data_IF_728847868716
#
_entry.id   IF_728847868716
#
_cell.length_a   1.000
_cell.length_b   1.000
_cell.length_c   1.000
_cell.angle_alpha   90.00
_cell.angle_beta   90.00
_cell.angle_gamma   90.00
#
_symmetry.space_group_name_H-M   'P 1'
#
loop_
_entity.id
_entity.type
_entity.pdbx_description
1 polymer ?
#
# COMPACT_ATOMS: atom_id res chain seq x y z
N UNK A 1 19.65 -7.38 1.22
CA UNK A 1 19.60 -5.78 0.94
C UNK A 1 19.50 -5.39 3.28
N UNK A 2 19.32 -6.69 3.75
CA UNK A 2 19.50 -6.73 5.41
C UNK A 2 21.15 -6.04 5.45
N UNK A 3 21.69 -7.03 5.25
CA UNK A 3 23.27 -6.65 5.10
C UNK A 3 23.79 -5.19 4.94
N UNK A 4 23.28 -4.85 4.06
CA UNK A 4 23.69 -2.99 3.03
C UNK A 4 23.21 -2.24 4.59
N UNK A 5 21.69 -2.68 5.30
CA UNK A 5 21.81 -1.23 5.80
C UNK A 5 22.28 -1.51 7.36
N UNK A 6 22.43 -2.51 7.77
CA UNK A 6 23.02 -3.02 8.57
C UNK A 6 24.83 -2.69 8.76
N UNK A 7 25.39 -2.31 7.26
CA UNK A 7 26.70 -1.61 7.07
C UNK A 7 26.71 -0.44 7.09
N UNK A 8 25.57 0.03 6.56
CA UNK A 8 25.67 1.56 6.44
C UNK A 8 25.20 2.31 7.76
N UNK A 9 24.57 1.46 8.59
CA UNK A 9 24.17 1.96 10.15
C UNK A 9 25.52 2.07 10.85
N UNK A 10 26.45 0.88 10.98
CA UNK A 10 27.52 0.60 11.33
C UNK A 10 28.53 1.84 10.97
N UNK A 11 28.61 2.28 9.67
CA UNK A 11 29.41 3.00 9.11
C UNK A 11 29.07 4.29 9.83
N UNK A 12 27.47 5.40 10.09
CA UNK A 12 27.16 6.23 10.69
C UNK A 12 27.09 6.29 12.14
N UNK A 13 26.88 5.16 12.51
CA UNK A 13 26.80 4.97 14.17
C UNK A 13 26.86 3.54 14.41
N UNK A 14 29.02 3.57 15.29
CA UNK A 14 28.84 2.13 15.38
C UNK A 14 27.89 1.97 16.90
N UNK A 15 27.80 2.68 17.32
CA UNK A 15 27.08 2.55 19.24
C UNK A 15 25.10 1.97 18.75
N UNK A 16 24.78 2.45 17.73
CA UNK A 16 23.45 2.23 17.47
C UNK A 16 23.28 0.63 17.57
N UNK A 17 21.89 0.69 18.75
CA UNK A 17 21.62 -0.47 18.80
C UNK A 17 20.44 -0.91 17.63
N UNK A 18 20.59 -1.84 16.85
CA UNK A 18 19.81 -2.31 15.76
C UNK A 18 18.61 -3.45 16.03
N UNK A 19 17.81 -3.01 15.96
CA UNK A 19 16.36 -4.24 15.73
C UNK A 19 15.70 -4.68 14.54
N UNK A 20 15.72 -6.15 14.36
CA UNK A 20 14.92 -6.31 13.38
C UNK A 20 13.52 -7.22 13.77
N UNK A 21 12.43 -6.00 12.84
CA UNK A 21 11.21 -6.48 13.44
C UNK A 21 10.54 -6.54 12.26
N UNK A 22 9.78 -7.73 12.11
CA UNK A 22 8.86 -7.94 10.62
C UNK A 22 7.81 -7.43 11.11
N UNK A 23 7.20 -6.81 9.41
CA UNK A 23 6.10 -6.48 9.58
C UNK A 23 5.06 -7.41 8.66
N UNK A 24 4.11 -7.89 9.54
CA UNK A 24 3.41 -8.84 9.30
C UNK A 24 1.84 -7.93 8.10
N UNK A 25 1.20 -8.65 7.24
CA UNK A 25 0.38 -8.25 6.29
C UNK A 25 -1.13 -8.54 6.83
N UNK A 26 -2.05 -7.75 6.70
CA UNK A 26 -3.28 -8.15 7.09
C UNK A 26 -4.46 -7.66 6.16
N UNK A 27 -5.35 -8.17 5.53
CA UNK A 27 -6.48 -8.06 5.18
C UNK A 27 -7.73 -8.40 5.78
N UNK A 28 -8.74 -8.33 6.02
CA UNK A 28 -10.05 -8.38 5.95
C UNK A 28 -10.70 -9.22 5.12
N UNK A 29 -11.41 -10.43 5.36
CA UNK A 29 -11.88 -11.36 4.45
C UNK A 29 -11.37 -11.80 3.31
N UNK A 30 -10.07 -12.38 3.82
CA UNK A 30 -8.85 -12.63 2.31
C UNK A 30 -9.24 -13.61 1.56
N UNK A 31 -10.37 -14.63 2.05
CA UNK A 31 -10.94 -15.62 1.13
C UNK A 31 -11.52 -15.10 0.03
N UNK A 32 -12.35 -13.67 0.09
CA UNK A 32 -12.77 -13.29 -1.03
C UNK A 32 -11.72 -13.07 -2.50
N UNK A 33 -10.71 -12.86 -2.08
CA UNK A 33 -9.51 -12.65 -3.20
C UNK A 33 -9.45 -13.75 -3.71
N UNK A 34 -9.22 -14.33 -3.33
CA UNK A 34 -8.95 -16.03 -4.54
C UNK A 34 -9.22 -16.14 -5.69
N UNK A 35 -8.84 -16.09 -6.81
CA UNK A 35 -9.41 -16.51 -8.15
C UNK A 35 -10.27 -15.43 -8.74
N UNK A 36 -10.08 -14.29 -7.73
CA UNK A 36 -11.03 -12.31 -8.26
C UNK A 36 -10.28 -11.93 -8.96
N UNK A 37 -10.29 -11.04 -9.98
CA UNK A 37 -10.14 -9.25 -10.63
C UNK A 37 -9.54 -8.90 -9.39
N UNK A 38 -8.67 -8.40 -9.70
CA UNK A 38 -8.65 -7.12 -8.54
C UNK A 38 -7.95 -5.86 -8.85
N UNK A 39 -8.54 -4.59 -8.64
CA UNK A 39 -8.11 -3.27 -8.67
C UNK A 39 -7.22 -3.12 -7.39
N UNK A 40 -6.15 -2.53 -7.42
CA UNK A 40 -5.15 -2.40 -6.69
C UNK A 40 -5.50 -0.96 -6.10
N UNK A 41 -5.49 -0.03 -5.02
CA UNK A 41 -5.05 0.73 -4.83
C UNK A 41 -3.76 1.23 -3.52
N UNK A 42 -3.02 2.30 -4.13
CA UNK A 42 -1.64 2.75 -3.44
C UNK A 42 -1.46 3.76 -2.66
N UNK A 43 -0.79 4.16 -1.90
CA UNK A 43 -0.33 5.19 -1.21
C UNK A 43 0.14 6.58 -1.97
N UNK A 44 -0.89 7.30 -2.89
CA UNK A 44 0.10 8.14 -3.75
C UNK A 44 1.24 8.81 -3.21
N UNK A 45 1.74 9.25 -2.10
CA UNK A 45 3.24 9.79 -2.55
C UNK A 45 4.11 8.64 -2.24
N UNK A 46 3.76 7.80 -1.63
CA UNK A 46 5.06 6.43 -1.64
C UNK A 46 5.08 6.12 -2.95
N UNK A 47 4.40 5.82 -3.76
CA UNK A 47 4.02 5.47 -5.40
C UNK A 47 4.73 6.54 -6.45
N UNK A 48 4.37 8.03 -6.07
CA UNK A 48 4.74 9.17 -6.58
C UNK A 48 6.28 9.55 -6.47
N UNK A 49 6.19 9.82 -5.27
CA UNK A 49 7.90 10.52 -4.64
C UNK A 49 8.90 9.42 -4.01
N UNK A 50 8.35 8.05 -3.65
CA UNK A 50 9.28 7.41 -3.59
C UNK A 50 9.67 5.90 -4.42
N UNK A 51 9.07 6.35 -5.77
CA UNK A 51 9.63 5.89 -6.48
C UNK A 51 9.22 3.69 -6.22
N UNK A 52 8.32 3.90 -5.93
CA UNK A 52 7.96 2.20 -5.61
C UNK A 52 6.60 1.71 -6.54
N UNK A 53 6.99 0.82 -6.99
CA UNK A 53 6.01 0.36 -8.25
C UNK A 53 5.43 -1.18 -7.30
N UNK A 54 5.79 -1.35 -5.94
CA UNK A 54 4.52 -1.96 -4.99
C UNK A 54 4.30 -1.83 -3.87
N UNK A 55 3.50 -2.10 -3.24
CA UNK A 55 3.13 -2.37 -1.82
C UNK A 55 2.17 -2.98 -1.41
N UNK A 56 1.55 -2.71 -0.26
CA UNK A 56 0.81 -3.81 0.93
C UNK A 56 -0.23 -4.33 -0.28
N UNK A 57 -0.96 -3.67 -1.00
CA UNK A 57 -2.32 -4.21 -2.15
C UNK A 57 -1.75 -5.19 -2.73
N UNK A 58 -0.01 -5.41 -3.51
CA UNK A 58 -0.35 -5.85 -4.28
C UNK A 58 0.95 -7.17 -3.98
N UNK A 59 1.14 -7.26 -2.49
CA UNK A 59 1.67 -8.14 -1.23
C UNK A 59 0.76 -9.25 -0.94
N UNK A 60 -0.75 -8.80 -0.59
CA UNK A 60 -1.85 -9.45 -0.05
C UNK A 60 -2.74 -9.87 -1.79
N UNK A 61 -2.28 -9.57 -2.84
CA UNK A 61 -3.44 -9.76 -3.66
C UNK A 61 -2.49 -11.56 -4.66
N UNK A 62 -0.80 -11.28 -4.25
CA UNK A 62 -0.12 -12.29 -4.65
C UNK A 62 -0.08 -13.58 -3.40
N UNK A 63 -0.59 -13.09 -1.76
CA UNK A 63 -0.41 -13.89 -1.32
C UNK A 63 -1.57 -14.97 -1.52
N UNK A 64 -2.97 -14.06 -1.28
CA UNK A 64 -4.25 -14.62 -1.60
C UNK A 64 -4.83 -15.21 -3.11
N UNK A 65 -3.67 -15.41 -3.52
CA UNK A 65 -4.25 -15.79 -5.22
C UNK A 65 -4.49 -15.06 -6.00
N UNK A 66 -5.00 -13.97 -6.19
CA UNK A 66 -5.82 -13.13 -6.87
C UNK A 66 -5.54 -13.78 -8.33
N UNK A 67 -6.45 -13.70 -9.46
CA UNK A 67 -6.62 -14.03 -10.67
C UNK A 67 -5.65 -13.20 -12.02
N UNK A 68 -6.12 -11.88 -11.26
CA UNK A 68 -5.49 -10.97 -12.13
C UNK A 68 -5.71 -9.53 -10.93
N UNK A 69 -4.89 -8.48 -11.72
CA UNK A 69 -4.28 -7.43 -10.86
C UNK A 69 -4.68 -6.73 -12.50
N UNK A 70 -5.89 -6.27 -12.44
CA UNK A 70 -6.83 -4.75 -13.39
C UNK A 70 -5.78 -3.92 -13.90
N UNK A 71 -5.34 -4.01 -14.93
CA UNK A 71 -4.77 -2.39 -14.92
C UNK A 71 -5.39 -1.16 -15.18
N UNK A 72 -5.62 -0.24 -14.18
CA UNK A 72 -5.65 1.00 -13.82
C UNK A 72 -6.17 1.79 -14.78
N UNK A 73 -4.59 2.30 -15.52
CA UNK A 73 -4.67 2.92 -16.17
C UNK A 73 -5.14 2.94 -17.47
N UNK A 74 -5.78 2.03 -17.89
CA UNK A 74 -7.09 1.86 -19.09
C UNK A 74 -8.21 2.27 -18.58
N UNK A 75 -8.32 2.61 -16.95
CA UNK A 75 -9.72 3.42 -16.85
C UNK A 75 -9.63 4.58 -15.90
N UNK A 76 -8.53 5.26 -16.19
CA UNK A 76 -8.07 6.53 -15.76
C UNK A 76 -8.63 7.31 -16.58
N UNK A 77 -8.97 8.54 -15.69
CA UNK A 77 -9.64 9.93 -16.19
C UNK A 77 -8.78 10.97 -15.76
N UNK A 78 -8.69 11.97 -16.29
CA UNK A 78 -8.39 13.48 -15.88
C UNK A 78 -6.82 13.59 -15.37
N UNK A 79 -6.53 14.06 -14.01
CA UNK A 79 -5.73 14.24 -13.72
C UNK A 79 -5.14 12.63 -13.37
N UNK A 80 -5.47 11.77 -12.95
CA UNK A 80 -5.19 10.08 -13.07
C UNK A 80 -4.40 10.03 -14.09
N UNK A 81 -4.90 10.22 -15.50
CA UNK A 81 -4.73 9.42 -16.60
C UNK A 81 -3.01 10.22 -16.63
N UNK A 82 -3.07 11.53 -16.36
CA UNK A 82 -1.68 11.98 -16.37
C UNK A 82 -0.84 11.57 -15.91
N UNK A 83 -0.92 11.32 -14.54
CA UNK A 83 -0.22 10.69 -13.61
C UNK A 83 0.54 9.71 -13.96
N UNK A 84 -0.07 8.69 -14.74
CA UNK A 84 0.51 7.67 -15.25
C UNK A 84 1.26 7.98 -16.45
N UNK A 85 1.04 9.15 -17.23
CA UNK A 85 2.18 9.47 -17.92
C UNK A 85 3.53 9.76 -17.13
N UNK A 86 3.81 10.29 -16.12
CA UNK A 86 4.35 11.12 -15.70
C UNK A 86 5.30 10.26 -14.92
N UNK A 87 4.64 9.01 -14.39
CA UNK A 87 5.25 8.37 -13.61
C UNK A 87 4.84 6.90 -14.15
N UNK A 88 5.69 6.07 -14.88
CA UNK A 88 5.42 4.86 -15.64
C UNK A 88 5.62 3.80 -14.63
N UNK A 89 6.35 3.87 -13.64
CA UNK A 89 6.43 2.89 -12.90
C UNK A 89 5.29 2.55 -11.95
N UNK A 90 4.24 2.77 -12.08
CA UNK A 90 2.55 2.86 -11.43
C UNK A 90 2.46 1.56 -12.07
N UNK A 91 2.41 1.47 -12.95
CA UNK A 91 1.91 0.12 -13.57
C UNK A 91 0.18 -0.02 -13.68
N UNK A 92 0.02 -0.81 -12.60
CA UNK A 92 -1.39 -1.39 -12.37
C UNK A 92 -1.78 -0.76 -11.52
N UNK A 93 -1.09 -0.38 -10.35
CA UNK A 93 -1.11 0.37 -9.15
C UNK A 93 -2.48 1.72 -9.13
N UNK A 94 -3.22 1.82 -8.88
CA UNK A 94 -3.82 3.16 -8.85
C UNK A 94 -3.64 3.60 -7.25
N UNK A 95 -2.89 4.84 -7.88
CA UNK A 95 -2.68 6.10 -6.69
C UNK A 95 -3.73 6.56 -6.21
N UNK A 96 -4.10 6.58 -4.79
CA UNK A 96 -4.81 7.21 -3.89
C UNK A 96 -4.11 8.83 -4.00
N UNK A 97 -5.27 9.55 -4.59
CA UNK A 97 -4.76 11.09 -5.00
C UNK A 97 -6.73 11.52 -4.48
N UNK A 98 -5.99 12.56 -3.67
CA UNK A 98 -7.40 13.57 -2.71
C UNK A 98 -7.29 14.69 -2.27
N UNK A 99 -6.50 15.38 -2.65
CA UNK A 99 -6.24 16.76 -2.53
C UNK A 99 -7.04 17.69 -2.69
N UNK A 100 -8.15 17.63 -4.01
CA UNK A 100 -9.29 18.18 -4.32
C UNK A 100 -10.51 18.02 -4.38
N UNK A 101 -11.66 17.98 -4.45
CA UNK A 101 -12.95 17.93 -4.81
C UNK A 101 -13.03 16.37 -6.15
N UNK A 102 -12.30 17.60 -7.37
CA UNK A 102 -11.97 17.42 -8.76
C UNK A 102 -11.18 15.71 -8.68
N UNK A 103 -9.93 15.91 -8.02
CA UNK A 103 -9.14 14.84 -7.85
C UNK A 103 -10.07 13.84 -7.45
N UNK A 104 -11.20 13.50 -6.77
CA UNK A 104 -11.66 12.69 -5.30
C UNK A 104 -12.52 12.36 -6.37
N UNK A 105 -13.56 13.45 -6.83
CA UNK A 105 -14.03 13.01 -8.32
C UNK A 105 -13.86 11.83 -9.03
N UNK A 106 -12.39 12.52 -9.90
CA UNK A 106 -11.98 11.71 -10.95
C UNK A 106 -11.16 9.96 -10.17
N UNK A 107 -11.18 9.75 -8.75
CA UNK A 107 -10.35 8.43 -8.42
C UNK A 107 -12.09 7.64 -8.09
N UNK A 108 -13.06 8.05 -8.03
CA UNK A 108 -14.18 7.47 -7.53
C UNK A 108 -14.33 7.10 -8.81
N UNK A 109 -14.78 7.72 -9.78
CA UNK A 109 -15.13 7.44 -11.03
C UNK A 109 -14.25 6.70 -12.00
N UNK A 110 -13.02 6.52 -11.76
CA UNK A 110 -11.41 5.59 -12.16
C UNK A 110 -11.97 4.29 -11.64
N UNK A 111 -12.18 4.28 -10.26
CA UNK A 111 -12.13 2.94 -9.40
C UNK A 111 -13.75 2.35 -9.64
N UNK A 112 -15.22 3.10 -10.15
CA UNK A 112 -16.16 2.28 -10.40
C UNK A 112 -16.23 2.43 -12.08
N UNK A 113 -15.65 2.73 -12.31
CA UNK A 113 -15.52 2.40 -14.00
C UNK A 113 -14.20 0.86 -14.54
N UNK A 114 -13.39 0.53 -13.65
CA UNK A 114 -13.12 -0.29 -13.29
C UNK A 114 -13.25 -2.09 -13.52
N UNK A 115 -13.43 -2.52 -14.08
CA UNK A 115 -13.88 -4.03 -14.86
C UNK A 115 -12.78 -5.10 -13.45
N UNK A 116 -13.50 -5.02 -12.32
CA UNK A 116 -12.59 -5.59 -11.42
C UNK A 116 -14.23 -6.31 -10.62
N UNK A 117 -13.53 -7.26 -9.68
CA UNK A 117 -14.55 -8.19 -8.78
C UNK A 117 -14.23 -7.36 -7.44
N UNK A 118 -13.43 -6.73 -6.93
CA UNK A 118 -13.28 -6.17 -5.56
C UNK A 118 -12.30 -5.08 -6.32
N UNK A 119 -11.41 -4.13 -5.07
CA UNK A 119 -10.45 -3.27 -4.57
C UNK A 119 -9.76 -3.52 -3.58
N UNK A 120 -8.55 -3.42 -3.42
CA UNK A 120 -7.95 -4.11 -2.50
C UNK A 120 -7.06 -2.87 -2.02
N UNK A 121 -7.79 -1.85 -0.98
CA UNK A 121 -7.28 -0.84 -0.72
C UNK A 121 -5.54 -0.61 0.57
N UNK A 122 -4.66 -0.77 0.14
CA UNK A 122 -3.52 -0.26 0.48
C UNK A 122 -3.27 1.16 1.27
N UNK A 123 -3.98 1.65 1.59
CA UNK A 123 -3.79 2.81 2.17
C UNK A 123 -4.62 3.06 3.28
N UNK A 124 -3.57 4.26 4.14
CA UNK A 124 -4.55 4.42 5.63
C UNK A 124 -6.12 5.02 5.27
N UNK A 125 -6.61 5.38 4.17
CA UNK A 125 -7.77 5.98 4.04
C UNK A 125 -8.85 5.36 3.82
N UNK A 126 -9.96 5.49 4.13
CA UNK A 126 -10.91 4.88 4.21
C UNK A 126 -11.68 5.18 2.93
N UNK A 127 -11.63 4.37 1.63
CA UNK A 127 -11.85 4.73 0.48
C UNK A 127 -13.54 4.48 0.32
N UNK A 128 -13.94 3.65 0.68
CA UNK A 128 -15.27 3.23 0.91
C UNK A 128 -16.49 4.51 1.27
N UNK A 129 -16.01 4.96 2.56
CA UNK A 129 -16.30 6.44 3.46
C UNK A 129 -15.90 7.73 2.59
N UNK A 130 -15.28 8.09 1.93
CA UNK A 130 -14.73 9.17 1.14
C UNK A 130 -15.14 9.12 -0.24
N UNK A 131 -15.11 8.18 -0.93
CA UNK A 131 -15.69 8.01 -2.28
C UNK A 131 -17.15 7.43 -2.71
N UNK A 132 -17.83 7.04 -2.14
CA UNK A 132 -18.94 6.38 -2.02
C UNK A 132 -18.84 5.10 -3.42
N UNK A 133 -17.89 4.48 -3.13
CA UNK A 133 -17.60 3.97 -4.79
C UNK A 133 -18.68 2.37 -4.63
N UNK A 134 -18.63 1.76 -5.92
CA UNK A 134 -19.96 0.99 -6.37
C UNK A 134 -19.05 -0.01 -6.82
N UNK A 135 -18.20 -0.42 -5.60
CA UNK A 135 -16.91 -2.04 -5.44
C UNK A 135 -17.08 -2.20 -3.84
N UNK A 136 -16.81 -3.57 -3.89
CA UNK A 136 -16.08 -4.14 -2.66
C UNK A 136 -15.24 -3.82 -2.10
N UNK A 137 -14.67 -2.92 -1.45
CA UNK A 137 -13.31 -2.59 -0.61
C UNK A 137 -12.68 -3.41 0.55
N UNK A 138 -11.38 -3.92 0.24
CA UNK A 138 -10.84 -5.06 1.02
C UNK A 138 -9.48 -3.71 1.59
N UNK A 139 -9.32 -3.96 2.93
CA UNK A 139 -8.31 -3.14 3.30
C UNK A 139 -7.05 -3.80 3.73
N UNK A 140 -6.34 -3.35 3.07
CA UNK A 140 -4.92 -4.23 3.80
C UNK A 140 -3.94 -2.95 4.17
N UNK A 141 -3.31 -3.83 5.73
CA UNK A 141 -2.35 -3.21 6.07
C UNK A 141 -0.87 -4.17 6.13
N UNK A 142 -0.20 -3.64 7.02
CA UNK A 142 0.70 -4.11 7.65
C UNK A 142 1.07 -4.08 9.18
N UNK A 143 1.18 -4.68 10.04
CA UNK A 143 1.12 -4.33 11.43
C UNK A 143 2.90 -5.09 12.00
N UNK A 144 3.22 -4.25 13.23
CA UNK A 144 4.28 -5.43 13.99
C UNK A 144 4.08 -5.64 14.55
N UNK A 145 4.66 -7.29 14.93
CA UNK A 145 4.57 -8.46 15.57
C UNK A 145 5.24 -7.90 16.95
N UNK A 146 4.14 -8.09 17.71
CA UNK A 146 4.50 -7.27 19.10
C UNK A 146 5.51 -8.17 19.94
N UNK A 147 5.54 -9.14 19.50
CA UNK A 147 6.95 -10.12 20.18
C UNK A 147 8.19 -9.94 19.78
N UNK A 148 8.59 -8.93 18.53
CA UNK A 148 9.59 -8.57 18.14
C UNK A 148 9.75 -7.34 18.46
N UNK A 149 8.90 -6.33 19.39
CA UNK A 149 9.00 -5.13 19.94
C UNK A 149 9.25 -5.63 21.56
N UNK A 150 9.18 -6.74 22.27
CA UNK A 150 10.02 -6.58 23.57
C UNK A 150 11.42 -5.95 23.71
N UNK A 151 12.43 -6.39 22.96
CA UNK A 151 13.59 -5.99 23.13
C UNK A 151 13.87 -4.36 23.22
N UNK A 152 13.22 -3.89 22.42
CA UNK A 152 12.80 -2.13 22.29
C UNK A 152 12.25 -1.65 23.50
N UNK A 153 11.39 -2.24 23.88
CA UNK A 153 10.38 -1.63 24.86
C UNK A 153 11.30 -1.75 26.41
N UNK A 154 12.00 -2.97 26.51
CA UNK A 154 12.96 -3.52 27.00
C UNK A 154 13.85 -2.04 27.47
N UNK A 155 14.41 -1.70 26.17
CA UNK A 155 15.64 -0.55 26.21
C UNK A 155 15.06 0.98 26.61
N UNK A 156 13.70 1.03 25.76
CA UNK A 156 13.05 2.36 25.98
C UNK A 156 12.87 2.60 27.82
N UNK A 157 12.13 1.30 28.15
CA UNK A 157 11.97 1.36 29.98
C UNK A 157 13.46 1.72 31.04
N UNK A 158 14.36 1.13 29.91
CA UNK A 158 15.84 1.28 30.88
C UNK A 158 16.25 2.73 30.97
N UNK A 159 15.85 3.29 29.69
CA UNK A 159 16.65 5.16 29.51
C UNK A 159 15.51 5.93 30.41
N UNK A 160 14.02 5.49 30.33
CA UNK A 160 12.93 6.15 31.21
C UNK A 160 13.18 5.81 32.65
N UNK A 161 13.89 5.34 33.57
CA UNK A 161 14.63 5.15 34.56
C UNK A 161 15.26 5.66 34.73
#
# INVERSE_FOLDING_TARGET
NLKIVHENIKKVNKKAKVFEINSELFVQNPEMIKGKRVLLIGDGPTLTHGGMAHGVADAIAAMYKAKEIVDAEKYAIGSIKQLYKNFPHLKKILPAMGYSKKQIQELRETINKASCDLVINGTPTNIEKLLNVNKKVLYASYDINEKDLKPVYNIINKILK
#
